data_IF_411068524172
#
_entry.id   IF_411068524172
#
_cell.length_a   1.000
_cell.length_b   1.000
_cell.length_c   1.000
_cell.angle_alpha   90.00
_cell.angle_beta   90.00
_cell.angle_gamma   90.00
#
_symmetry.space_group_name_H-M   'P 1'
#
loop_
_entity.id
_entity.type
_entity.pdbx_description
1 polymer ?
#
# COMPACT_ATOMS: atom_id res chain seq x y z
N UNK A 1 2.05 -3.95 16.38
CA UNK A 1 3.05 -2.68 16.89
C UNK A 1 4.10 -2.74 15.83
N UNK A 2 3.93 -1.75 14.73
CA UNK A 2 4.91 -2.02 13.38
C UNK A 2 5.83 -0.88 13.63
N UNK A 3 6.97 -1.05 13.59
CA UNK A 3 8.33 -0.25 13.43
C UNK A 3 8.06 0.95 13.19
N UNK A 4 8.13 1.97 14.33
CA UNK A 4 7.98 3.14 14.34
C UNK A 4 9.99 3.64 13.93
N UNK A 5 10.30 3.86 13.30
CA UNK A 5 11.73 4.54 13.00
C UNK A 5 11.58 6.13 13.47
N UNK A 6 11.68 6.53 14.74
CA UNK A 6 11.46 8.14 15.23
C UNK A 6 12.48 8.68 14.75
N UNK A 7 13.79 8.10 14.38
CA UNK A 7 15.12 8.38 13.58
C UNK A 7 15.23 9.45 12.11
N UNK A 8 13.81 8.84 11.40
CA UNK A 8 13.72 8.98 10.12
C UNK A 8 12.96 10.37 10.29
N UNK A 9 11.66 10.77 11.20
CA UNK A 9 10.52 11.37 10.83
C UNK A 9 10.97 12.63 12.34
N UNK A 10 10.61 13.71 12.17
CA UNK A 10 10.75 14.18 13.02
C UNK A 10 9.93 14.25 14.49
N UNK A 11 10.26 14.06 15.59
CA UNK A 11 8.97 13.35 16.90
C UNK A 11 7.67 14.16 16.67
N UNK A 12 7.64 15.41 16.48
CA UNK A 12 6.36 16.36 16.39
C UNK A 12 5.46 15.96 15.50
N UNK A 13 6.29 15.40 14.00
CA UNK A 13 5.32 15.01 12.86
C UNK A 13 4.83 13.75 13.49
N UNK A 14 5.42 12.46 13.38
CA UNK A 14 4.94 11.60 14.76
C UNK A 14 3.36 11.75 15.51
N UNK A 15 3.65 12.77 16.29
CA UNK A 15 2.41 13.13 17.11
C UNK A 15 1.47 13.98 16.40
N UNK A 16 1.59 14.47 15.47
CA UNK A 16 0.87 15.22 14.37
C UNK A 16 -0.11 14.23 14.03
N UNK A 17 0.70 13.13 13.11
CA UNK A 17 0.11 12.23 12.82
C UNK A 17 -0.72 10.98 13.45
N UNK A 18 -0.14 10.69 15.06
CA UNK A 18 -1.11 10.01 15.70
C UNK A 18 -2.46 10.90 16.07
N UNK A 19 -2.37 11.95 15.99
CA UNK A 19 -3.32 12.69 16.73
C UNK A 19 -4.39 12.60 15.82
N UNK A 20 -4.24 12.86 14.42
CA UNK A 20 -5.01 12.58 13.10
C UNK A 20 -5.24 11.30 12.87
N UNK A 21 -4.79 10.26 13.21
CA UNK A 21 -4.78 8.90 12.82
C UNK A 21 -6.38 8.39 13.85
N UNK A 22 -6.19 9.00 15.28
CA UNK A 22 -7.32 8.78 16.30
C UNK A 22 -8.55 9.62 16.41
N UNK A 23 -8.20 10.73 16.16
CA UNK A 23 -9.50 11.96 15.51
C UNK A 23 -10.54 11.47 14.49
N UNK A 24 -9.86 10.49 13.32
CA UNK A 24 -10.63 10.11 12.12
C UNK A 24 -10.89 8.77 13.01
N UNK A 25 -10.54 8.10 13.52
CA UNK A 25 -10.81 6.81 14.37
C UNK A 25 -12.12 7.02 15.28
N UNK A 26 -12.26 8.21 16.43
CA UNK A 26 -13.29 8.25 16.72
C UNK A 26 -14.66 9.10 16.36
N UNK A 27 -14.29 9.70 14.97
CA UNK A 27 -15.40 10.25 14.07
C UNK A 27 -16.06 8.89 13.52
N UNK A 28 -15.11 7.83 13.24
CA UNK A 28 -15.17 6.59 12.90
C UNK A 28 -16.19 5.79 13.55
N UNK A 29 -16.23 5.76 14.84
CA UNK A 29 -16.50 5.32 15.52
C UNK A 29 -18.19 4.23 15.67
N UNK A 30 -18.66 4.77 14.57
CA UNK A 30 -20.11 4.11 14.58
C UNK A 30 -20.30 3.51 12.41
N UNK A 31 -19.25 3.60 11.94
CA UNK A 31 -18.89 3.06 10.55
C UNK A 31 -17.81 2.23 10.22
N UNK A 32 -17.82 1.52 9.76
CA UNK A 32 -16.50 0.42 9.73
C UNK A 32 -15.72 1.50 9.07
N UNK A 33 -14.33 1.83 9.73
CA UNK A 33 -13.40 2.74 8.50
C UNK A 33 -12.72 1.41 8.47
N UNK A 34 -12.36 1.03 7.28
CA UNK A 34 -11.05 0.01 6.89
C UNK A 34 -9.65 0.65 6.63
N UNK A 35 -8.89 0.94 7.48
CA UNK A 35 -7.82 1.58 7.34
C UNK A 35 -6.77 0.55 6.51
N UNK A 36 -6.25 1.63 4.99
CA UNK A 36 -5.12 1.74 4.06
C UNK A 36 -4.27 1.27 4.69
N UNK A 37 -3.61 2.34 4.74
CA UNK A 37 -2.26 3.47 5.30
C UNK A 37 -2.99 3.76 6.80
N UNK A 38 -2.02 3.04 7.64
CA UNK A 38 -2.13 3.79 9.22
C UNK A 38 -0.73 3.09 9.80
N UNK A 39 0.16 3.71 8.89
CA UNK A 39 1.84 3.41 8.78
C UNK A 39 2.36 4.98 8.44
N UNK A 40 3.77 4.95 9.13
CA UNK A 40 4.39 5.57 8.34
C UNK A 40 5.60 5.35 7.93
N UNK A 41 5.07 4.62 6.45
CA UNK A 41 6.65 4.30 5.76
C UNK A 41 6.65 5.34 4.69
N UNK A 42 7.59 5.52 3.35
CA UNK A 42 7.87 5.84 2.71
C UNK A 42 7.71 5.19 1.82
N UNK A 43 7.47 6.07 0.34
CA UNK A 43 7.59 7.39 0.20
C UNK A 43 6.00 7.90 0.55
N UNK A 44 5.91 9.09 0.86
CA UNK A 44 4.29 9.74 0.90
C UNK A 44 3.44 10.67 0.10
N UNK A 45 2.91 9.36 -0.98
CA UNK A 45 1.77 10.25 -1.69
C UNK A 45 0.70 10.69 -0.54
N UNK A 46 0.44 9.82 0.56
CA UNK A 46 -0.49 10.00 1.58
C UNK A 46 0.20 9.74 2.88
N UNK A 47 -0.36 10.19 4.10
CA UNK A 47 0.20 10.06 5.23
C UNK A 47 -0.92 8.96 5.89
N UNK A 48 -2.29 9.20 5.37
CA UNK A 48 -3.05 7.85 5.97
C UNK A 48 -4.15 7.89 4.91
N UNK A 49 -4.51 6.73 4.78
CA UNK A 49 -5.92 6.57 3.71
C UNK A 49 -6.28 5.56 4.41
N UNK A 50 -7.73 5.24 4.01
CA UNK A 50 -8.80 4.87 4.47
C UNK A 50 -9.80 4.15 3.25
N UNK A 51 -10.91 3.13 3.48
CA UNK A 51 -12.32 2.80 2.83
C UNK A 51 -13.02 2.99 3.77
N UNK A 52 -14.23 3.62 3.20
CA UNK A 52 -15.49 3.81 3.75
C UNK A 52 -16.37 3.42 2.80
N UNK A 53 -17.22 2.07 3.22
CA UNK A 53 -18.18 2.19 2.04
C UNK A 53 -17.82 1.73 0.46
N UNK A 54 -18.17 1.73 -0.32
CA UNK A 54 -17.73 1.92 -1.92
C UNK A 54 -15.85 3.22 -2.41
N UNK A 55 -16.26 3.97 -0.87
CA UNK A 55 -15.13 5.35 -1.31
C UNK A 55 -13.69 4.64 -1.03
N UNK A 56 -12.57 5.89 -1.33
CA UNK A 56 -11.41 5.61 -0.71
C UNK A 56 -10.69 7.16 -0.52
N UNK A 57 -10.32 7.13 0.44
CA UNK A 57 -9.88 8.45 1.04
C UNK A 57 -8.67 9.01 1.44
N UNK A 58 -7.83 9.58 0.78
CA UNK A 58 -6.08 9.70 0.71
C UNK A 58 -5.98 10.94 1.80
N UNK A 59 -5.05 10.95 3.06
CA UNK A 59 -4.98 12.03 3.92
C UNK A 59 -3.38 12.96 3.65
N UNK A 60 -3.72 13.85 3.49
CA UNK A 60 -2.09 14.67 3.35
C UNK A 60 -2.80 15.68 4.63
N UNK A 61 -1.80 15.57 5.85
CA UNK A 61 -1.90 16.10 6.90
C UNK A 61 -0.78 17.65 6.60
N UNK A 62 -1.34 18.80 7.09
CA UNK A 62 -0.84 20.39 7.20
C UNK A 62 -0.34 20.66 8.17
N UNK A 63 0.41 21.29 8.68
CA UNK A 63 0.70 21.87 9.87
C UNK A 63 0.25 23.69 9.72
N UNK A 64 -1.21 23.84 10.24
CA UNK A 64 -1.49 25.33 9.96
C UNK A 64 -0.31 26.22 10.39
N UNK A 65 0.34 26.17 11.27
CA UNK A 65 1.41 27.14 11.57
C UNK A 65 2.68 26.95 10.85
N UNK A 66 2.21 25.82 9.76
CA UNK A 66 3.72 25.77 9.37
C UNK A 66 5.26 26.06 10.11
N UNK A 67 5.35 25.28 11.28
CA UNK A 67 6.28 24.80 12.20
C UNK A 67 7.06 23.24 11.68
N UNK A 68 5.93 22.44 11.42
CA UNK A 68 6.55 21.08 11.03
C UNK A 68 6.90 20.75 9.79
N UNK A 69 7.90 20.29 9.23
CA UNK A 69 8.80 19.94 7.86
C UNK A 69 7.46 18.70 7.72
N UNK A 70 6.82 18.22 6.94
CA UNK A 70 5.70 17.46 6.56
C UNK A 70 6.44 16.86 5.14
N UNK A 71 6.55 15.43 5.25
CA UNK A 71 7.22 14.72 4.56
C UNK A 71 5.89 14.66 3.44
N UNK A 72 6.22 14.22 1.75
CA UNK A 72 5.72 14.55 0.59
C UNK A 72 5.19 15.56 -0.12
N UNK A 73 4.23 15.39 -1.25
CA UNK A 73 3.70 16.96 -1.84
C UNK A 73 2.46 16.73 -2.18
N UNK A 74 1.66 17.65 -2.29
CA UNK A 74 0.39 17.69 -2.88
C UNK A 74 0.53 16.78 -4.12
N UNK A 75 1.08 16.90 -5.54
CA UNK A 75 1.24 16.13 -6.72
C UNK A 75 1.20 14.71 -6.28
N UNK A 76 1.74 14.35 -5.27
CA UNK A 76 1.72 12.83 -4.59
C UNK A 76 0.25 12.73 -4.20
N UNK A 77 -0.32 13.03 -3.48
CA UNK A 77 -1.41 13.34 -3.02
C UNK A 77 -2.84 12.65 -4.22
N UNK A 78 -2.64 14.09 -4.98
CA UNK A 78 -3.59 14.08 -6.44
C UNK A 78 -3.05 12.52 -7.09
N UNK A 79 -2.03 12.08 -7.18
CA UNK A 79 -1.23 11.13 -8.44
C UNK A 79 -2.06 10.19 -7.81
N UNK A 80 -1.65 9.56 -6.16
CA UNK A 80 -2.60 8.62 -5.49
C UNK A 80 -3.90 8.24 -5.88
N UNK A 81 -5.15 9.88 -5.47
CA UNK A 81 -6.66 9.61 -5.15
C UNK A 81 -6.93 9.37 -6.96
N UNK A 82 -5.88 9.79 -7.81
CA UNK A 82 -6.78 9.85 -9.14
C UNK A 82 -6.48 8.67 -9.67
N UNK A 83 -5.38 7.86 -9.82
CA UNK A 83 -4.82 6.74 -10.11
C UNK A 83 -5.76 5.55 -9.49
N UNK A 84 -6.34 5.57 -8.30
CA UNK A 84 -7.26 5.02 -7.47
C UNK A 84 -8.79 5.38 -7.33
N UNK A 85 -9.09 6.70 -8.33
CA UNK A 85 -10.75 6.76 -8.27
C UNK A 85 -10.84 6.94 -6.97
N UNK A 86 -9.82 7.94 -6.33
CA UNK A 86 -10.54 8.42 -4.60
C UNK A 86 -10.69 9.79 -4.56
N UNK A 87 -10.76 9.61 -3.19
CA UNK A 87 -11.03 11.40 -2.87
C UNK A 87 -9.46 11.92 -1.87
N UNK A 88 -8.81 13.10 -2.62
CA UNK A 88 -7.51 13.80 -1.57
C UNK A 88 -8.31 14.80 -1.02
N UNK A 89 -7.46 14.29 0.40
CA UNK A 89 -8.03 14.98 1.52
C UNK A 89 -7.08 15.84 2.18
N UNK A 90 -7.12 16.81 2.89
CA UNK A 90 -6.50 17.65 3.37
C UNK A 90 -7.02 17.67 5.04
N UNK A 91 -5.69 17.67 5.96
CA UNK A 91 -6.33 17.38 7.08
C UNK A 91 -5.38 18.55 7.90
N UNK A 92 -5.89 19.88 8.58
CA UNK A 92 -5.52 20.65 8.40
C UNK A 92 -5.04 20.74 9.97
N UNK A 93 -4.15 20.25 10.92
CA UNK A 93 -3.87 20.41 12.17
C UNK A 93 -2.43 21.25 12.64
N UNK A 94 -3.67 22.01 13.88
CA UNK A 94 -2.75 22.50 14.70
C UNK A 94 -2.08 21.92 16.48
N UNK A 95 -1.17 22.70 16.92
CA UNK A 95 -0.30 22.72 17.91
C UNK A 95 -1.31 23.28 18.85
N UNK A 96 -1.87 23.54 19.58
CA UNK A 96 -3.61 23.85 21.04
C UNK A 96 -2.68 23.01 22.37
N UNK A 97 -2.24 24.28 23.27
CA UNK A 97 -2.14 23.70 24.55
C UNK A 97 -0.90 22.30 24.79
N UNK A 98 -0.27 22.20 23.64
CA UNK A 98 0.33 20.94 23.84
C UNK A 98 0.20 19.52 22.65
N UNK A 99 -0.97 19.79 22.05
CA UNK A 99 -1.85 19.00 21.86
C UNK A 99 -2.29 18.78 20.22
N UNK A 100 -1.99 18.18 19.29
CA UNK A 100 -2.40 18.02 18.03
C UNK A 100 -3.73 18.04 17.53
N UNK A 101 -4.70 19.10 16.84
CA UNK A 101 -6.06 19.14 16.63
C UNK A 101 -6.28 19.01 15.50
N UNK A 102 -7.04 18.56 14.71
CA UNK A 102 -7.73 18.89 13.12
C UNK A 102 -8.54 20.65 13.53
N UNK A 103 -7.94 21.20 12.74
CA UNK A 103 -8.79 22.48 12.74
C UNK A 103 -10.08 22.45 11.53
N UNK A 104 -10.45 21.73 10.77
CA UNK A 104 -11.89 21.87 9.95
C UNK A 104 -12.47 21.14 10.41
N UNK A 105 -13.92 21.31 10.74
CA UNK A 105 -14.89 20.81 10.87
C UNK A 105 -15.07 19.53 10.89
N UNK A 106 -16.35 19.03 11.93
CA UNK A 106 -16.70 17.27 11.65
C UNK A 106 -15.24 16.71 11.49
N UNK A 107 -15.59 15.69 10.31
CA UNK A 107 -14.64 15.01 10.26
C UNK A 107 -12.78 15.36 9.99
N UNK A 108 -12.75 16.75 10.37
CA UNK A 108 -11.09 17.48 10.32
C UNK A 108 -10.56 17.56 8.50
N UNK A 109 -11.10 17.17 7.70
CA UNK A 109 -11.37 16.80 6.77
C UNK A 109 -12.05 18.34 5.63
N UNK A 110 -10.70 18.22 4.36
CA UNK A 110 -11.07 19.37 3.34
C UNK A 110 -10.66 18.47 1.87
N UNK A 111 -12.09 18.38 1.11
CA UNK A 111 -11.55 18.32 -0.29
C UNK A 111 -10.62 19.19 -1.04
N UNK A 112 -9.21 18.01 -1.47
CA UNK A 112 -8.08 19.01 -1.60
C UNK A 112 -8.51 19.76 -2.76
N UNK A 113 -9.22 19.98 -3.82
CA UNK A 113 -9.41 20.44 -4.35
C UNK A 113 -10.48 21.52 -4.55
N UNK A 114 -11.29 21.56 -3.54
CA UNK A 114 -12.36 23.09 -2.99
C UNK A 114 -11.87 23.69 -2.31
N UNK A 115 -11.37 23.15 -0.82
CA UNK A 115 -10.86 23.19 -0.03
C UNK A 115 -12.01 23.38 1.17
N UNK A 116 -13.12 23.03 0.86
CA UNK A 116 -14.46 22.76 1.41
C UNK A 116 -14.24 21.38 2.16
N UNK A 117 -14.90 21.36 3.85
CA UNK A 117 -14.93 20.10 4.23
C UNK A 117 -16.58 19.76 3.71
N UNK A 118 -16.37 18.30 3.63
CA UNK A 118 -17.17 17.32 3.65
C UNK A 118 -17.57 16.32 4.67
N UNK A 119 -18.57 15.59 4.23
CA UNK A 119 -18.85 14.61 5.55
C UNK A 119 -18.82 12.98 4.11
N UNK A 120 -17.38 12.80 4.63
CA UNK A 120 -17.34 11.51 3.56
C UNK A 120 -18.23 9.69 4.02
N UNK A 121 -19.03 10.40 4.82
CA UNK A 121 -20.49 9.44 4.59
C UNK A 121 -21.53 9.56 3.07
N UNK A 122 -21.50 10.65 3.56
CA UNK A 122 -22.22 11.58 2.40
C UNK A 122 -21.82 10.83 0.74
N UNK A 123 -20.53 10.50 0.82
CA UNK A 123 -20.08 10.16 -0.55
C UNK A 123 -20.42 8.82 -1.06
N UNK A 124 -20.21 7.51 0.17
CA UNK A 124 -20.76 6.25 0.32
C UNK A 124 -22.00 6.25 -0.56
N UNK A 125 -21.95 4.86 -1.36
CA UNK A 125 -22.90 4.95 -2.23
C UNK A 125 -23.15 3.03 -2.67
N UNK A 126 -24.36 2.03 -2.96
CA UNK A 126 -24.56 0.98 -3.29
C UNK A 126 -23.72 1.14 -4.87
N UNK A 127 -23.16 1.67 -5.27
CA UNK A 127 -22.56 1.82 -6.63
C UNK A 127 -21.22 0.80 -6.78
N UNK A 128 -20.90 0.28 -7.48
CA UNK A 128 -20.21 -1.19 -7.95
C UNK A 128 -18.88 -0.40 -8.36
N UNK A 129 -18.25 -0.12 -7.50
CA UNK A 129 -16.49 0.73 -8.28
C UNK A 129 -15.69 -0.36 -8.31
N UNK A 130 -15.07 -0.65 -9.62
CA UNK A 130 -13.97 -1.76 -10.00
C UNK A 130 -12.62 -1.17 -9.73
N UNK A 131 -12.19 -2.17 -8.86
CA UNK A 131 -10.59 -1.54 -8.24
C UNK A 131 -9.64 -1.28 -9.48
N UNK A 132 -9.23 -0.49 -9.57
CA UNK A 132 -8.28 -0.16 -10.06
C UNK A 132 -6.86 -1.03 -9.86
N UNK A 133 -5.84 -0.74 -10.96
CA UNK A 133 -4.68 -1.16 -11.21
C UNK A 133 -3.62 -1.32 -9.86
N UNK A 134 -3.87 0.03 -9.73
CA UNK A 134 -2.96 0.38 -7.94
C UNK A 134 -3.82 -0.39 -7.06
N UNK A 135 -4.95 -0.36 -6.67
CA UNK A 135 -5.59 -1.06 -5.84
C UNK A 135 -4.97 -2.54 -5.58
N UNK A 136 -5.50 -3.02 -6.85
CA UNK A 136 -4.60 -4.57 -7.28
C UNK A 136 -3.62 -4.56 -6.90
N UNK A 137 -2.46 -3.97 -7.39
CA UNK A 137 -0.82 -4.34 -7.64
C UNK A 137 -0.89 -3.57 -5.92
N UNK A 138 -1.30 -2.72 -4.93
CA UNK A 138 -1.48 -2.88 -3.27
C UNK A 138 -1.52 -3.93 -2.38
N UNK A 139 -2.93 -4.64 -2.78
CA UNK A 139 -3.06 -5.79 -2.52
C UNK A 139 -2.31 -6.71 -2.76
N UNK A 140 -1.55 -7.00 -4.04
CA UNK A 140 -0.77 -7.93 -3.74
C UNK A 140 0.58 -7.96 -3.33
N UNK A 141 1.31 -6.80 -2.68
CA UNK A 141 1.91 -6.42 -2.10
C UNK A 141 1.61 -6.44 -0.99
N UNK A 142 0.60 -7.01 -0.23
CA UNK A 142 -0.07 -6.59 0.72
C UNK A 142 0.48 -8.31 1.27
N UNK A 143 -0.49 -9.48 0.46
CA UNK A 143 0.03 -10.58 0.08
C UNK A 143 0.91 -10.93 0.04
N UNK A 144 2.12 -10.64 -0.62
CA UNK A 144 3.92 -11.00 -0.74
C UNK A 144 4.34 -10.42 0.23
N UNK A 145 3.94 -9.41 1.58
CA UNK A 145 4.86 -8.90 2.55
C UNK A 145 4.20 -10.34 3.89
N UNK A 146 2.65 -10.60 3.63
CA UNK A 146 2.23 -11.46 4.68
C UNK A 146 2.92 -12.61 4.41
N UNK A 147 3.20 -12.74 3.22
CA UNK A 147 4.13 -14.39 2.88
C UNK A 147 5.39 -14.45 3.33
N UNK A 148 6.23 -13.27 3.62
CA UNK A 148 7.79 -12.77 3.26
C UNK A 148 7.55 -12.98 5.14
N UNK A 149 6.53 -12.30 5.83
CA UNK A 149 6.53 -12.23 7.55
C UNK A 149 6.04 -13.48 8.42
N UNK A 150 4.88 -13.85 7.51
CA UNK A 150 4.27 -15.13 8.11
C UNK A 150 4.98 -16.53 7.92
N UNK A 151 5.54 -16.72 6.55
CA UNK A 151 5.98 -17.50 5.85
C UNK A 151 7.58 -17.79 6.01
N UNK A 152 8.19 -16.98 5.31
CA UNK A 152 10.45 -16.38 5.92
C UNK A 152 10.57 -16.13 7.18
N UNK A 153 9.60 -15.41 8.08
CA UNK A 153 9.79 -15.31 9.03
C UNK A 153 10.93 -13.96 9.37
N UNK A 154 10.86 -13.12 8.00
CA UNK A 154 11.82 -12.04 7.65
C UNK A 154 11.05 -11.05 7.84
N UNK A 155 11.78 -9.89 8.59
CA UNK A 155 11.60 -9.06 8.58
C UNK A 155 11.37 -7.49 7.45
N UNK A 156 10.16 -6.56 7.20
CA UNK A 156 10.35 -6.36 6.56
C UNK A 156 10.77 -4.84 6.29
N UNK A 157 11.99 -4.28 5.60
CA UNK A 157 12.79 -3.23 5.00
C UNK A 157 12.24 -1.94 4.50
N UNK A 158 11.67 -2.27 3.51
CA UNK A 158 10.96 -1.59 2.70
C UNK A 158 9.79 -2.13 2.18
N UNK A 159 8.91 -1.15 1.86
CA UNK A 159 7.78 -1.52 0.66
C UNK A 159 6.73 -0.65 -0.14
N UNK A 160 6.62 -0.86 -0.97
CA UNK A 160 5.39 0.41 -1.81
C UNK A 160 4.50 -0.66 -2.96
N UNK A 161 2.98 -0.03 -2.74
CA UNK A 161 2.20 -0.22 -3.54
C UNK A 161 2.34 0.57 -5.09
N UNK A 162 2.72 1.35 -5.26
CA UNK A 162 2.90 2.06 -6.51
C UNK A 162 3.59 0.87 -7.56
N UNK A 163 2.67 0.70 -8.88
CA UNK A 163 3.16 -0.02 -9.56
C UNK A 163 3.99 0.55 -10.39
N UNK A 164 4.58 1.46 -10.43
CA UNK A 164 5.76 2.38 -11.67
C UNK A 164 6.68 2.57 -10.57
N UNK A 165 6.39 1.91 -9.28
CA UNK A 165 8.06 2.07 -8.58
C UNK A 165 8.35 0.14 -8.05
N UNK A 166 9.60 0.20 -8.46
CA UNK A 166 10.12 -1.30 -8.26
C UNK A 166 11.68 -0.82 -7.53
N UNK A 167 12.17 -2.10 -6.64
CA UNK A 167 11.37 -3.06 -5.89
C UNK A 167 10.17 -2.82 -5.00
N UNK A 168 8.66 -3.57 -5.39
CA UNK A 168 7.92 -3.27 -4.14
C UNK A 168 7.84 -3.85 -2.59
N UNK A 169 8.81 -4.94 -2.66
CA UNK A 169 9.01 -5.04 -1.22
C UNK A 169 11.08 -5.67 -1.32
N UNK A 170 11.16 -5.00 0.43
CA UNK A 170 12.98 -4.94 0.92
C UNK A 170 12.28 -6.11 1.50
N UNK A 171 12.97 -6.93 1.83
CA UNK A 171 13.17 -7.61 3.28
C UNK A 171 15.05 -8.19 3.86
N UNK A 172 14.82 -8.28 4.96
CA UNK A 172 16.10 -9.06 5.63
C UNK A 172 16.33 -10.09 5.32
N UNK A 173 17.20 -10.52 4.31
CA UNK A 173 17.32 -12.02 3.75
C UNK A 173 18.81 -12.92 4.67
N UNK A 174 19.54 -13.33 4.69
CA UNK A 174 20.71 -14.62 5.08
C UNK A 174 21.81 -13.51 4.99
N UNK A 175 22.32 -13.24 3.95
CA UNK A 175 23.06 -12.08 3.60
C UNK A 175 23.45 -11.07 3.24
N UNK A 176 21.88 -9.97 3.58
CA UNK A 176 21.95 -8.90 3.21
C UNK A 176 20.16 -9.00 3.04
N UNK A 177 19.96 -7.31 2.53
CA UNK A 177 19.19 -7.05 1.80
C UNK A 177 18.90 -7.92 0.77
N UNK A 178 17.19 -8.70 0.89
CA UNK A 178 16.65 -9.39 -0.82
C UNK A 178 15.08 -8.43 -1.13
N UNK A 179 15.43 -8.14 -2.26
CA UNK A 179 13.89 -8.02 -2.75
C UNK A 179 13.09 -8.39 -4.49
N UNK A 180 11.93 -8.03 -3.60
CA UNK A 180 10.61 -8.27 -4.88
C UNK A 180 10.29 -7.45 -5.39
N UNK A 181 10.33 -8.12 -6.79
CA UNK A 181 8.79 -7.59 -8.19
C UNK A 181 7.87 -7.83 -7.73
N UNK A 182 6.74 -7.17 -7.67
CA UNK A 182 5.29 -7.74 -7.38
C UNK A 182 5.07 -7.99 -8.56
N UNK A 183 4.12 -8.79 -9.72
CA UNK A 183 2.67 -8.46 -10.36
C UNK A 183 1.40 -8.69 -10.32
N UNK A 184 0.95 -7.72 -10.41
CA UNK A 184 -0.52 -8.80 -9.93
C UNK A 184 -1.48 -8.77 -11.28
N UNK A 185 -2.28 -9.75 -11.08
CA UNK A 185 -3.22 -10.33 -12.39
C UNK A 185 -4.61 -10.14 -12.38
N UNK A 186 -5.51 -9.55 -12.97
CA UNK A 186 -7.38 -10.54 -13.30
C UNK A 186 -7.53 -11.54 -13.35
N UNK A 187 -8.21 -12.14 -12.93
CA UNK A 187 -8.71 -13.72 -13.73
C UNK A 187 -8.85 -12.79 -15.18
N UNK A 188 -9.02 -13.70 -16.19
CA UNK A 188 -8.41 -15.02 -16.19
C UNK A 188 -7.00 -15.05 -16.32
N UNK A 189 -6.13 -14.34 -16.34
CA UNK A 189 -5.03 -14.42 -16.13
C UNK A 189 -4.19 -15.17 -14.79
N UNK A 190 -3.49 -16.41 -14.47
CA UNK A 190 -3.22 -17.16 -13.83
C UNK A 190 -1.34 -16.87 -12.93
N UNK A 191 -0.85 -16.05 -13.76
CA UNK A 191 0.33 -15.75 -13.44
C UNK A 191 0.69 -14.36 -14.70
N UNK A 192 0.60 -13.11 -13.23
CA UNK A 192 1.14 -11.63 -13.74
C UNK A 192 2.36 -12.16 -14.43
N UNK A 193 2.01 -10.89 -15.37
CA UNK A 193 3.47 -10.57 -16.42
C UNK A 193 4.42 -9.96 -15.64
N UNK A 194 5.76 -9.88 -15.89
CA UNK A 194 7.01 -9.19 -15.31
C UNK A 194 6.52 -8.00 -16.09
N UNK A 195 7.20 -6.85 -15.56
CA UNK A 195 7.42 -5.69 -16.30
C UNK A 195 7.75 -5.61 -17.33
N UNK A 196 7.77 -4.46 -18.29
CA UNK A 196 8.17 -4.67 -19.27
C UNK A 196 10.03 -4.56 -19.61
N UNK A 197 10.18 -3.99 -17.91
CA UNK A 197 11.61 -3.15 -17.91
C UNK A 197 12.23 -3.90 -16.96
N UNK A 198 11.82 -5.42 -16.78
CA UNK A 198 12.74 -5.78 -16.11
C UNK A 198 14.46 -6.00 -15.47
N UNK A 199 14.98 -5.94 -16.97
CA UNK A 199 16.51 -5.85 -17.06
C UNK A 199 17.07 -4.75 -16.55
N UNK A 200 15.77 -3.74 -16.36
CA UNK A 200 16.33 -2.31 -16.54
C UNK A 200 16.33 -2.41 -14.66
N UNK A 201 15.02 -2.87 -14.21
CA UNK A 201 15.10 -2.98 -12.74
C UNK A 201 15.51 -4.08 -11.81
N UNK A 202 16.38 -5.27 -12.69
CA UNK A 202 17.37 -5.48 -11.89
C UNK A 202 18.93 -5.22 -11.53
N UNK A 203 19.22 -4.31 -12.77
CA UNK A 203 20.40 -3.56 -12.86
C UNK A 203 20.45 -2.31 -11.78
N UNK A 204 19.33 -1.94 -11.60
CA UNK A 204 19.02 -0.79 -10.39
C UNK A 204 18.98 -1.68 -9.09
N UNK A 205 18.17 -2.46 -8.74
CA UNK A 205 18.14 -3.41 -7.52
C UNK A 205 19.41 -4.01 -7.21
N UNK A 206 20.25 -4.41 -7.87
CA UNK A 206 21.88 -4.50 -7.63
C UNK A 206 22.33 -3.84 -6.77
N UNK A 207 21.35 -2.45 -6.56
CA UNK A 207 22.62 -1.56 -5.61
C UNK A 207 22.13 -1.73 -4.13
N UNK A 208 21.02 -2.91 -3.97
CA UNK A 208 20.04 -2.95 -3.21
C UNK A 208 20.43 -3.77 -2.07
N UNK A 209 20.42 -5.36 -3.07
CA UNK A 209 20.79 -6.37 -2.62
C UNK A 209 21.30 -7.37 -3.89
N UNK A 210 22.01 -9.08 -3.09
CA UNK A 210 22.49 -9.67 -3.92
C UNK A 210 21.48 -10.24 -4.47
N UNK A 211 20.30 -10.68 -3.84
CA UNK A 211 19.48 -11.54 -4.53
C UNK A 211 18.05 -10.98 -4.85
N UNK A 212 17.42 -11.25 -5.56
CA UNK A 212 16.12 -10.61 -6.02
C UNK A 212 14.95 -11.75 -7.06
N UNK A 213 13.70 -11.43 -6.46
CA UNK A 213 12.69 -12.19 -6.88
C UNK A 213 11.34 -11.97 -7.62
N UNK A 214 10.24 -12.57 -8.39
CA UNK A 214 9.21 -12.39 -8.89
C UNK A 214 8.44 -12.76 -8.16
N UNK A 215 6.92 -12.33 -7.58
CA UNK A 215 5.83 -12.91 -7.14
C UNK A 215 4.93 -12.56 -8.03
N UNK A 216 4.19 -13.36 -8.57
CA UNK A 216 3.47 -13.50 -8.98
C UNK A 216 2.00 -13.71 -8.35
N UNK A 217 1.09 -12.33 -8.14
CA UNK A 217 -0.34 -12.74 -7.25
C UNK A 217 -1.52 -12.68 -8.62
N UNK A 218 -2.00 -13.54 -8.67
CA UNK A 218 -3.27 -13.58 -9.49
C UNK A 218 -4.89 -13.47 -8.75
N UNK A 219 -5.49 -12.55 -9.07
CA UNK A 219 -6.55 -12.25 -8.07
C UNK A 219 -7.84 -12.59 -8.79
N UNK A 220 -8.99 -12.98 -7.94
CA UNK A 220 -10.50 -13.08 -8.31
C UNK A 220 -11.65 -12.72 -7.53
N UNK A 221 -12.44 -12.20 -8.11
CA UNK A 221 -13.77 -12.28 -7.19
C UNK A 221 -14.00 -13.47 -6.73
N UNK A 222 -14.44 -13.46 -5.02
CA UNK A 222 -14.62 -14.38 -4.14
C UNK A 222 -16.17 -14.96 -4.69
N UNK A 223 -16.74 -14.41 -6.05
CA UNK A 223 -18.24 -14.89 -6.66
C UNK A 223 -17.97 -15.66 -7.57
N UNK A 224 -16.42 -15.72 -8.10
CA UNK A 224 -16.46 -17.03 -9.11
C UNK A 224 -15.89 -18.02 -9.12
N UNK A 225 -15.88 -18.42 -7.86
CA UNK A 225 -15.60 -19.63 -7.12
C UNK A 225 -14.13 -20.47 -7.03
N UNK A 226 -13.91 -20.57 -9.03
CA UNK A 226 -12.29 -21.06 -8.86
C UNK A 226 -11.73 -19.92 -10.24
N UNK A 227 -10.73 -19.93 -9.90
CA UNK A 227 -10.10 -19.35 -11.60
C UNK A 227 -10.00 -20.81 -12.48
N UNK A 228 -10.85 -20.18 -13.68
CA UNK A 228 -11.01 -21.22 -15.05
C UNK A 228 -11.19 -20.30 -15.72
N UNK A 229 -9.83 -20.41 -16.70
CA UNK A 229 -9.68 -19.47 -17.87
C UNK A 229 -10.70 -19.33 -18.91
N UNK A 230 -11.89 -20.02 -19.08
CA UNK A 230 -12.78 -20.27 -19.63
C UNK A 230 -14.16 -20.11 -19.26
N UNK A 231 -14.30 -19.46 -18.19
CA UNK A 231 -15.03 -17.94 -17.49
C UNK A 231 -15.25 -16.65 -17.65
N UNK A 232 -15.90 -15.99 -17.85
CA UNK A 232 -16.08 -14.91 -17.85
C UNK A 232 -15.41 -14.08 -16.78
N UNK A 233 -14.79 -13.14 -16.95
CA UNK A 233 -14.10 -12.47 -15.27
C UNK A 233 -14.86 -11.60 -14.62
N UNK A 234 -15.36 -12.10 -13.50
CA UNK A 234 -16.35 -11.02 -12.70
C UNK A 234 -15.51 -9.86 -11.95
N UNK A 235 -15.67 -8.70 -12.49
CA UNK A 235 -14.76 -7.55 -12.08
C UNK A 235 -14.57 -7.73 -10.41
N UNK A 236 -13.07 -7.27 -10.30
CA UNK A 236 -13.09 -6.93 -8.62
C UNK A 236 -13.46 -5.87 -8.05
N UNK A 237 -14.79 -6.11 -7.79
CA UNK A 237 -15.13 -4.76 -7.14
C UNK A 237 -14.87 -4.41 -5.43
N UNK A 238 -14.56 -3.01 -5.44
CA UNK A 238 -14.25 -2.64 -3.87
C UNK A 238 -14.93 -2.85 -2.63
N UNK A 239 -14.14 -3.21 -2.10
CA UNK A 239 -15.48 -3.96 -0.54
C UNK A 239 -15.79 -5.26 -1.01
N UNK A 240 -15.63 -5.86 -1.89
CA UNK A 240 -16.09 -7.77 -2.34
C UNK A 240 -15.07 -8.35 -1.57
N UNK A 241 -15.42 -9.57 -1.25
CA UNK A 241 -14.41 -10.79 -1.50
C UNK A 241 -13.48 -10.94 -2.37
N UNK A 242 -12.39 -10.94 -2.01
CA UNK A 242 -11.57 -11.53 -3.05
C UNK A 242 -10.63 -12.94 -2.49
N UNK A 243 -10.12 -13.55 -3.89
CA UNK A 243 -9.45 -14.82 -3.49
C UNK A 243 -8.20 -14.69 -4.83
N UNK A 244 -7.38 -15.31 -4.38
CA UNK A 244 -6.04 -14.57 -4.70
C UNK A 244 -4.91 -16.19 -5.22
N UNK A 245 -4.73 -16.52 -5.79
CA UNK A 245 -3.01 -17.36 -6.01
C UNK A 245 -2.05 -16.58 -5.29
N UNK A 246 -0.91 -17.53 -5.00
CA UNK A 246 0.57 -17.20 -4.49
C UNK A 246 1.18 -18.47 -5.15
N UNK A 247 2.22 -18.86 -5.71
CA UNK A 247 2.78 -19.66 -6.59
C UNK A 247 4.06 -19.97 -6.12
N UNK A 248 4.44 -18.93 -5.40
CA UNK A 248 5.92 -18.46 -4.66
C UNK A 248 6.57 -17.43 -5.09
N UNK A 249 7.89 -17.41 -5.26
CA UNK A 249 8.89 -16.37 -5.65
C UNK A 249 9.70 -17.00 -6.31
N UNK A 250 9.71 -16.49 -7.47
CA UNK A 250 10.55 -16.79 -8.94
C UNK A 250 12.21 -16.27 -8.43
N UNK A 251 13.10 -16.81 -8.86
CA UNK A 251 14.57 -16.11 -8.93
C UNK A 251 14.41 -15.04 -10.06
N UNK A 252 14.84 -13.98 -9.80
CA UNK A 252 15.28 -12.84 -10.99
C UNK A 252 16.63 -12.51 -11.03
N UNK A 253 16.70 -12.29 -9.86
CA UNK A 253 19.06 -12.16 -10.05
C UNK A 253 19.10 -13.14 -8.62
N UNK A 254 20.73 -13.20 -8.61
CA UNK A 254 21.62 -13.57 -7.77
C UNK A 254 22.72 -13.41 -8.01
N UNK A 255 23.34 -12.89 -7.34
CA UNK A 255 25.37 -12.82 -7.33
C UNK A 255 25.95 -14.05 -7.13
N UNK A 256 26.89 -14.48 -8.37
CA UNK A 256 27.12 -16.05 -8.44
C UNK A 256 27.81 -16.52 -7.14
N UNK A 257 28.75 -15.94 -6.44
CA UNK A 257 28.79 -16.37 -5.44
C UNK A 257 28.19 -16.33 -4.06
N UNK A 258 27.38 -15.51 -3.86
CA UNK A 258 25.98 -16.03 -2.82
C UNK A 258 25.24 -16.96 -2.68
N UNK A 259 25.73 -17.16 -1.17
CA UNK A 259 25.00 -18.76 -0.88
C UNK A 259 22.84 -18.41 -1.08
N UNK A 260 22.58 -19.67 -1.96
CA UNK A 260 21.22 -19.87 -1.66
C UNK A 260 21.17 -20.99 -0.42
N UNK A 261 20.32 -20.98 0.83
CA UNK A 261 20.37 -21.91 1.51
C UNK A 261 18.80 -22.35 1.37
N UNK A 262 19.42 -24.05 1.54
CA UNK A 262 18.49 -24.95 1.20
C UNK A 262 16.92 -24.86 1.49
N UNK A 263 16.07 -23.36 2.46
CA UNK A 263 15.02 -23.39 2.80
C UNK A 263 14.29 -22.73 1.45
N UNK A 264 14.96 -22.64 0.51
CA UNK A 264 13.59 -21.62 -0.74
C UNK A 264 12.91 -22.92 -1.16
N UNK A 265 13.38 -23.86 -0.39
CA UNK A 265 12.33 -25.18 -1.48
C UNK A 265 10.88 -25.25 -1.34
N UNK A 266 10.31 -24.93 -0.13
CA UNK A 266 8.54 -24.62 -0.06
C UNK A 266 8.37 -23.25 -1.17
N UNK A 267 9.03 -22.38 -1.56
CA UNK A 267 8.21 -21.15 -1.91
C UNK A 267 9.23 -20.93 -3.43
N UNK A 268 10.09 -21.57 -3.73
CA UNK A 268 10.46 -21.65 -5.50
C UNK A 268 9.53 -22.73 -6.44
N UNK A 269 8.90 -22.19 -7.53
CA UNK A 269 8.70 -23.38 -8.34
C UNK A 269 10.11 -24.42 -8.98
N UNK A 270 9.66 -25.30 -8.77
CA UNK A 270 10.68 -25.91 -9.50
C UNK A 270 9.91 -26.03 -11.00
N UNK A 271 10.58 -25.92 -12.07
CA UNK A 271 10.09 -26.38 -13.26
C UNK A 271 9.17 -27.22 -13.85
#
# INVERSE_FOLDING_TARGET
MMMRDPDVFGEEFVLCWLAAARSLQEHGDGESLNWIKDDLHAPFLEHLSFRLGNQLFFIRLEDVDQRLQIPGDPIGLNYIAESCNGVACLMPMRLREGEWTPQAPGWGLLDAKSGRSFDPVMLVSDEEIEMTDWELHDFAVQVTRARVTEKLKRPIQYYNGDPGIAPSVIFEGESGPEWIVVGAARHPQRVADKPEQIDEIIAHCKNIGDVGYFASVPVISANDGIFDPARASVPLWRGHGLRYGFAGLELLWKKRDHPLAMMRRMLLKRP
#
